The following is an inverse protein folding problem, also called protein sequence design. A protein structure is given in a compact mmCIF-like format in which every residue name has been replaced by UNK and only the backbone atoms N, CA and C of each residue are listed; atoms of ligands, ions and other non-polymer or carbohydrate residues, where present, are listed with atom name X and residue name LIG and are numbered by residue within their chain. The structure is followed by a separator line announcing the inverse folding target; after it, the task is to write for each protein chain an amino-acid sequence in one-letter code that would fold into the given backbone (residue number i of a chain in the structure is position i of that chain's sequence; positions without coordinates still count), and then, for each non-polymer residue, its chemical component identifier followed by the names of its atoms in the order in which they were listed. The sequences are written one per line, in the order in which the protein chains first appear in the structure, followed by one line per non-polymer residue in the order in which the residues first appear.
data_IF_237388857205
#
_entry.id   IF_237388857205
#
_cell.length_a   1.000
_cell.length_b   1.000
_cell.length_c   1.000
_cell.angle_alpha   90.00
_cell.angle_beta   90.00
_cell.angle_gamma   90.00
#
_symmetry.space_group_name_H-M   'P 1'
#
loop_
_entity.id
_entity.type
_entity.pdbx_description
1 polymer ?
#
# COMPACT_ATOMS: atom_id res chain seq x y z
N UNK A 1 -29.14 6.88 12.28
CA UNK A 1 -29.11 7.25 11.30
C UNK A 1 -27.75 6.57 10.94
N UNK A 2 -27.43 5.40 10.27
CA UNK A 2 -26.09 5.06 10.07
C UNK A 2 -25.33 6.02 9.26
N UNK A 3 -24.00 6.59 9.11
CA UNK A 3 -23.11 7.10 8.41
C UNK A 3 -22.82 6.63 7.30
N UNK A 4 -22.89 7.17 5.71
CA UNK A 4 -22.61 6.79 4.54
C UNK A 4 -20.87 6.63 4.25
N UNK A 5 -20.46 5.66 4.10
CA UNK A 5 -19.29 4.98 3.96
C UNK A 5 -18.98 4.37 2.70
N UNK A 6 -17.71 4.61 2.07
CA UNK A 6 -17.56 4.24 0.57
C UNK A 6 -16.24 3.23 0.75
N UNK A 7 -15.94 2.13 0.74
CA UNK A 7 -14.65 1.03 0.99
C UNK A 7 -14.22 1.01 -0.65
N UNK A 8 -13.06 1.22 -0.27
CA UNK A 8 -12.25 1.43 -2.06
C UNK A 8 -10.86 0.19 -1.48
N UNK A 9 -11.02 -0.21 -0.46
CA UNK A 9 -9.89 -1.07 0.21
C UNK A 9 -10.37 -2.62 0.95
N UNK A 10 -9.68 -3.42 1.17
CA UNK A 10 -10.13 -4.41 1.38
C UNK A 10 -10.09 -4.67 3.32
N UNK A 11 -11.06 -4.80 4.09
CA UNK A 11 -10.88 -5.03 5.27
C UNK A 11 -10.49 -6.32 5.75
N UNK A 12 -10.35 -6.89 7.01
CA UNK A 12 -10.57 -8.20 7.99
C UNK A 12 -12.10 -7.95 7.80
N UNK A 13 -12.57 -9.16 7.80
CA UNK A 13 -14.59 -9.41 8.47
C UNK A 13 -14.73 -8.75 9.88
N UNK A 14 -13.71 -8.94 10.71
CA UNK A 14 -14.35 -8.57 12.05
C UNK A 14 -14.52 -7.32 11.87
N UNK A 15 -13.70 -6.52 11.78
CA UNK A 15 -13.54 -4.90 11.43
C UNK A 15 -15.08 -4.53 10.20
N UNK A 16 -15.13 -4.90 9.36
CA UNK A 16 -16.74 -4.32 8.56
C UNK A 16 -17.58 -5.37 9.57
N UNK A 17 -17.91 -5.82 10.21
CA UNK A 17 -18.94 -6.37 11.78
C UNK A 17 -18.80 -5.11 11.84
N UNK A 18 -17.99 -4.69 12.53
CA UNK A 18 -17.99 -3.83 13.76
C UNK A 18 -18.31 -2.55 13.15
N UNK A 19 -18.07 -2.21 11.69
CA UNK A 19 -18.33 -0.74 10.75
C UNK A 19 -19.39 -0.74 10.56
N UNK A 20 -19.84 -1.63 10.06
CA UNK A 20 -21.65 -2.12 9.96
C UNK A 20 -22.73 -1.91 11.22
N UNK A 21 -22.26 -1.37 12.03
CA UNK A 21 -22.70 -1.70 13.42
C UNK A 21 -23.17 0.28 13.70
N UNK A 22 -22.37 0.76 12.68
CA UNK A 22 -22.84 2.30 12.71
C UNK A 22 -22.62 3.30 11.41
N UNK A 23 -22.10 2.50 10.13
CA UNK A 23 -21.81 2.79 8.92
C UNK A 23 -22.93 1.87 7.85
N UNK A 24 -23.07 2.27 7.04
CA UNK A 24 -23.63 1.69 5.70
C UNK A 24 -22.60 1.53 4.54
N UNK A 25 -22.15 0.99 4.39
CA UNK A 25 -21.37 0.68 3.37
C UNK A 25 -21.54 0.08 1.80
N UNK A 26 -20.54 1.04 0.94
CA UNK A 26 -20.61 1.13 -0.27
C UNK A 26 -19.22 0.27 -1.14
N UNK A 27 -19.67 -0.24 -1.70
CA UNK A 27 -17.68 -0.60 -1.92
C UNK A 27 -17.73 0.28 -3.41
N UNK A 28 -16.21 0.39 -3.99
CA UNK A 28 -16.23 1.07 -4.85
C UNK A 28 -14.69 1.30 -5.11
N UNK A 29 -13.95 1.55 -5.70
CA UNK A 29 -12.55 1.60 -6.14
C UNK A 29 -11.84 0.64 -6.67
N UNK A 30 -10.88 0.07 -6.07
CA UNK A 30 -9.67 -1.16 -6.55
C UNK A 30 -10.57 -2.73 -5.93
N UNK A 31 -11.61 -2.19 -5.09
CA UNK A 31 -12.29 -3.53 -3.85
C UNK A 31 -13.40 -4.06 -5.07
N UNK A 32 -13.80 -3.12 -6.30
CA UNK A 32 -14.94 -3.22 -6.78
C UNK A 32 -14.36 -3.36 -8.38
N UNK A 33 -13.85 -2.94 -8.95
CA UNK A 33 -13.13 -2.94 -10.38
C UNK A 33 -11.68 -3.69 -10.42
N UNK A 34 -10.91 -4.35 -9.25
CA UNK A 34 -9.83 -4.93 -9.23
C UNK A 34 -8.69 -3.90 -9.19
N UNK A 35 -6.89 -4.62 -9.12
CA UNK A 35 -5.97 -3.56 -8.75
C UNK A 35 -5.47 -3.02 -10.02
N UNK A 36 -5.34 -1.86 -10.12
CA UNK A 36 -5.14 -0.86 -11.18
C UNK A 36 -5.38 -0.95 -11.95
N UNK A 37 -7.02 -0.59 -12.02
CA UNK A 37 -7.83 -0.58 -13.03
C UNK A 37 -8.82 0.27 -12.73
N UNK A 38 -8.78 1.33 -11.89
CA UNK A 38 -9.10 2.54 -11.19
C UNK A 38 -8.37 3.79 -11.65
N UNK A 39 -9.15 4.90 -12.11
CA UNK A 39 -8.27 6.17 -12.60
C UNK A 39 -9.00 7.13 -11.33
N UNK A 40 -8.44 8.16 -11.42
CA UNK A 40 -8.99 9.51 -10.32
C UNK A 40 -10.01 9.66 -10.46
N UNK A 41 -10.96 9.73 -11.84
CA UNK A 41 -11.99 10.23 -12.28
C UNK A 41 -13.00 9.12 -11.93
N UNK A 42 -13.11 8.39 -11.88
CA UNK A 42 -13.90 6.86 -11.33
C UNK A 42 -13.73 6.98 -9.97
N UNK A 43 -12.49 6.91 -9.35
CA UNK A 43 -12.72 7.02 -7.46
C UNK A 43 -13.28 8.69 -7.16
N UNK A 44 -12.91 10.02 -8.30
CA UNK A 44 -14.14 11.27 -7.69
C UNK A 44 -15.20 10.73 -7.93
N UNK A 45 -15.97 10.20 -8.69
CA UNK A 45 -17.18 9.62 -9.43
C UNK A 45 -17.87 8.89 -8.02
N UNK A 46 -17.07 7.86 -7.85
CA UNK A 46 -17.69 6.76 -6.73
C UNK A 46 -17.70 7.31 -5.87
N UNK A 47 -17.03 8.03 -5.57
CA UNK A 47 -16.83 8.68 -3.86
C UNK A 47 -17.40 10.04 -3.30
N UNK A 48 -18.19 10.19 -5.01
CA UNK A 48 -18.98 11.50 -4.88
C UNK A 48 -20.16 11.19 -4.08
N UNK A 49 -20.71 12.33 -2.64
CA UNK A 49 -21.73 12.15 -1.56
C UNK A 49 -21.77 11.53 -0.47
N UNK A 50 -20.40 10.32 -0.26
CA UNK A 50 -20.34 9.64 1.08
C UNK A 50 -19.77 10.40 1.98
N UNK A 51 -20.14 10.28 3.43
CA UNK A 51 -19.60 11.16 4.31
C UNK A 51 -18.12 10.60 4.85
N UNK A 52 -17.46 9.72 4.08
CA UNK A 52 -16.80 9.06 4.64
C UNK A 52 -16.25 8.09 3.63
N UNK A 53 -14.58 8.49 3.11
CA UNK A 53 -14.07 7.72 1.92
C UNK A 53 -13.38 6.26 2.91
N UNK A 54 -13.08 5.34 2.29
CA UNK A 54 -11.68 4.41 2.92
C UNK A 54 -10.42 4.53 1.79
N UNK A 55 -9.58 4.93 1.37
CA UNK A 55 -8.64 4.48 0.30
C UNK A 55 -8.13 3.33 0.23
N UNK A 56 -7.35 2.73 -0.42
CA UNK A 56 -6.59 2.16 -0.78
C UNK A 56 -5.22 2.44 -1.38
N UNK A 57 -4.98 2.00 -2.99
CA UNK A 57 -4.13 2.60 -3.63
C UNK A 57 -4.55 3.94 -4.73
N UNK A 58 -6.22 4.00 -4.44
CA UNK A 58 -6.62 5.20 -5.31
C UNK A 58 -5.70 6.68 -5.38
N UNK A 59 -5.89 7.32 -6.13
CA UNK A 59 -5.53 8.70 -5.89
C UNK A 59 -6.80 9.69 -6.10
N UNK A 60 -6.30 10.84 -4.99
CA UNK A 60 -7.11 11.62 -4.92
C UNK A 60 -6.40 13.19 -4.82
N UNK A 61 -6.51 13.62 -6.11
CA UNK A 61 -5.61 15.15 -5.96
C UNK A 61 -6.87 16.59 -5.52
N UNK A 62 -6.31 17.45 -5.58
CA UNK A 62 -6.57 18.35 -5.00
C UNK A 62 -8.27 18.83 -5.94
N UNK A 63 -8.58 18.44 -7.08
CA UNK A 63 -10.01 18.58 -7.60
C UNK A 63 -10.83 17.79 -6.67
N UNK A 64 -10.63 16.65 -7.06
CA UNK A 64 -11.34 15.61 -6.12
C UNK A 64 -11.26 16.29 -4.47
N UNK A 65 -10.74 16.09 -4.19
CA UNK A 65 -11.15 16.63 -2.73
C UNK A 65 -11.84 17.81 -1.93
N UNK A 66 -11.46 18.76 -3.46
CA UNK A 66 -12.37 19.85 -3.19
C UNK A 66 -14.06 19.59 -3.66
N UNK A 67 -14.24 18.60 -4.89
CA UNK A 67 -15.26 17.82 -4.64
C UNK A 67 -15.79 17.14 -3.81
N UNK A 68 -15.50 16.53 -3.30
CA UNK A 68 -15.88 15.43 -2.19
C UNK A 68 -16.71 16.77 -0.75
N UNK A 69 -15.61 17.65 -0.50
CA UNK A 69 -16.13 18.32 0.44
C UNK A 69 -16.88 19.56 0.01
N UNK A 70 -17.06 19.92 -0.56
CA UNK A 70 -18.45 20.19 -1.39
C UNK A 70 -19.65 19.56 -1.21
N UNK A 71 -19.64 18.02 -1.77
CA UNK A 71 -20.68 17.13 -1.66
C UNK A 71 -20.82 16.46 0.20
N UNK A 72 -19.86 17.15 0.78
CA UNK A 72 -20.45 17.10 1.88
C UNK A 72 -19.49 15.68 2.67
N UNK A 73 -18.57 15.61 2.46
CA UNK A 73 -17.31 14.49 2.69
C UNK A 73 -17.09 15.30 4.45
N UNK A 74 -16.56 14.47 4.76
CA UNK A 74 -16.13 14.59 6.14
C UNK A 74 -14.52 14.16 6.41
N UNK A 75 -14.70 13.09 6.35
CA UNK A 75 -13.54 12.01 7.06
C UNK A 75 -12.79 11.36 5.89
N UNK A 76 -11.68 11.32 5.43
CA UNK A 76 -11.00 10.34 4.56
C UNK A 76 -9.89 9.14 5.40
N UNK A 77 -10.07 7.83 5.36
CA UNK A 77 -9.19 7.01 6.15
C UNK A 77 -8.47 6.59 4.73
N UNK A 78 -6.79 6.78 4.25
CA UNK A 78 -6.12 6.26 3.83
C UNK A 78 -5.14 4.71 4.06
N UNK A 79 -5.35 3.59 3.35
CA UNK A 79 -4.95 2.59 4.05
C UNK A 79 -3.27 2.28 3.80
N UNK A 80 -3.33 3.35 3.97
CA UNK A 80 -1.77 3.57 4.19
C UNK A 80 -0.28 3.96 4.70
N UNK A 81 0.52 3.77 4.73
CA UNK A 81 1.81 4.47 5.86
C UNK A 81 2.24 5.79 5.75
N UNK A 82 2.13 5.82 4.66
CA UNK A 82 2.25 7.14 4.35
C UNK A 82 0.99 7.51 3.19
N UNK A 83 0.36 8.81 3.22
CA UNK A 83 -1.13 8.80 2.37
C UNK A 83 -0.04 9.52 1.15
N UNK A 84 0.89 9.17 0.57
CA UNK A 84 0.90 9.43 -0.68
C UNK A 84 -0.05 9.81 -1.75
N UNK A 85 -0.62 8.98 -1.95
CA UNK A 85 -1.94 9.21 -2.94
C UNK A 85 -3.38 9.82 -2.79
N UNK A 86 -3.12 11.04 -2.18
CA UNK A 86 -4.35 12.03 -1.10
C UNK A 86 -3.15 12.95 -1.11
N UNK A 87 -3.60 14.44 -1.80
CA UNK A 87 -3.50 15.55 -1.38
C UNK A 87 -3.73 16.21 -0.17
N UNK A 88 -2.57 16.03 0.80
CA UNK A 88 -2.74 16.78 2.01
C UNK A 88 -2.91 18.08 2.27
N UNK A 89 -2.40 19.31 1.47
CA UNK A 89 -2.61 20.40 1.58
C UNK A 89 -4.37 20.63 0.94
N UNK A 90 -4.94 19.86 -0.07
CA UNK A 90 -6.04 20.17 -0.57
C UNK A 90 -7.10 19.47 1.03
N UNK A 91 -6.96 18.46 1.71
CA UNK A 91 -7.63 18.18 2.74
C UNK A 91 -7.43 19.08 3.73
N UNK A 92 -6.48 19.85 4.13
CA UNK A 92 -6.64 20.25 5.10
C UNK A 92 -6.90 22.06 4.85
N UNK A 93 -7.14 22.42 3.26
CA UNK A 93 -7.95 23.99 2.84
C UNK A 93 -9.33 23.06 2.89
N UNK A 94 -9.60 22.10 2.50
CA UNK A 94 -11.30 21.86 2.65
C UNK A 94 -11.72 21.24 3.95
N UNK A 95 -10.41 21.41 5.12
CA UNK A 95 -11.23 21.18 6.56
C UNK A 95 -12.00 19.62 6.77
N UNK A 96 -11.08 18.67 5.94
CA UNK A 96 -11.33 17.30 6.39
C UNK A 96 -10.48 17.01 6.91
N UNK A 97 -11.11 15.53 7.74
CA UNK A 97 -10.13 15.36 8.72
C UNK A 97 -9.61 14.15 7.46
N UNK A 98 -8.15 13.69 7.81
CA UNK A 98 -7.39 12.51 7.42
C UNK A 98 -6.91 11.56 8.31
N UNK A 99 -7.21 10.28 8.42
CA UNK A 99 -6.03 9.30 8.95
C UNK A 99 -5.66 8.29 8.17
N UNK A 100 -4.70 7.87 8.37
CA UNK A 100 -3.71 6.83 8.10
C UNK A 100 -3.05 5.72 9.05
N UNK A 101 -2.20 5.23 8.38
CA UNK A 101 -1.55 3.96 9.61
C UNK A 101 -0.11 3.97 9.26
N UNK A 102 0.49 4.83 9.97
CA UNK A 102 2.19 4.78 10.03
C UNK A 102 2.67 3.68 10.59
N UNK A 103 3.73 3.04 10.13
CA UNK A 103 4.45 2.03 10.27
C UNK A 103 3.54 0.62 10.65
N UNK A 104 2.63 0.76 9.54
CA UNK A 104 1.85 -0.87 9.83
C UNK A 104 2.52 -1.55 9.23
N UNK A 105 2.93 -1.69 8.51
CA UNK A 105 4.36 -2.69 7.92
C UNK A 105 5.66 -2.58 8.24
N UNK A 106 6.08 -1.75 9.23
CA UNK A 106 7.82 -1.45 9.61
C UNK A 106 8.42 -2.82 10.03
N UNK A 107 7.82 -3.82 10.49
CA UNK A 107 8.62 -5.66 10.55
C UNK A 107 8.72 -6.03 9.69
N UNK A 108 7.67 -6.18 8.92
CA UNK A 108 7.75 -6.70 7.99
C UNK A 108 8.76 -6.78 6.72
N UNK A 109 8.79 -5.02 6.49
CA UNK A 109 9.49 -4.68 5.42
C UNK A 109 10.93 -4.56 6.23
N UNK A 110 11.43 -4.45 7.40
CA UNK A 110 12.80 -4.53 8.01
C UNK A 110 13.29 -6.14 7.70
N UNK A 111 12.24 -6.94 8.10
CA UNK A 111 12.50 -8.52 8.03
C UNK A 111 12.82 -9.04 6.60
N UNK A 112 12.33 -8.18 5.29
CA UNK A 112 12.10 -8.22 3.84
C UNK A 112 13.44 -7.70 3.31
N UNK A 113 13.59 -6.68 3.87
CA UNK A 113 15.02 -6.13 3.67
C UNK A 113 16.17 -6.47 4.57
N UNK A 114 16.20 -6.84 5.53
CA UNK A 114 17.17 -8.01 5.79
C UNK A 114 17.32 -9.68 5.19
N UNK A 115 16.31 -10.13 4.67
CA UNK A 115 16.60 -11.20 3.72
C UNK A 115 17.13 -11.01 2.74
N UNK A 116 17.13 -10.06 1.57
CA UNK A 116 17.53 -9.33 0.74
C UNK A 116 18.85 -9.11 0.78
N UNK A 117 19.09 -8.45 1.74
CA UNK A 117 20.55 -8.33 2.00
C UNK A 117 21.49 -9.36 1.99
N UNK A 118 21.36 -10.34 2.83
CA UNK A 118 21.80 -11.64 3.04
C UNK A 118 21.62 -12.54 1.69
N UNK A 119 20.35 -12.62 0.98
CA UNK A 119 20.39 -12.93 -0.42
C UNK A 119 21.53 -12.61 -1.23
N UNK A 120 21.69 -11.23 -1.54
CA UNK A 120 22.49 -10.62 -2.13
C UNK A 120 23.86 -11.21 -2.15
N UNK A 121 24.27 -10.35 -0.81
CA UNK A 121 25.99 -10.87 0.04
C UNK A 121 26.14 -12.61 -0.30
N UNK A 122 25.05 -13.20 -0.75
CA UNK A 122 25.20 -14.92 -0.59
C UNK A 122 24.66 -15.26 -1.61
N UNK A 123 24.50 -14.48 -2.75
CA UNK A 123 24.24 -14.87 -4.14
C UNK A 123 22.95 -16.05 -4.18
N UNK A 124 22.73 -15.74 -3.48
CA UNK A 124 21.10 -16.85 -3.31
C UNK A 124 20.22 -17.07 -4.49
N UNK A 125 20.09 -16.26 -5.11
CA UNK A 125 19.02 -15.95 -6.42
C UNK A 125 20.13 -16.47 -7.14
N UNK A 126 21.25 -16.29 -7.85
CA UNK A 126 22.19 -17.22 -8.31
C UNK A 126 22.49 -18.67 -8.40
N UNK A 127 22.75 -18.79 -7.20
CA UNK A 127 22.70 -20.50 -6.70
C UNK A 127 21.61 -21.04 -7.43
N UNK A 128 20.42 -20.81 -6.60
CA UNK A 128 19.00 -21.34 -6.92
C UNK A 128 18.53 -21.67 -8.34
N UNK A 129 19.27 -20.31 -8.83
CA UNK A 129 18.88 -20.18 -10.36
C UNK A 129 19.52 -21.63 -11.24
N UNK A 130 20.90 -21.22 -10.88
CA UNK A 130 21.88 -22.14 -11.58
C UNK A 130 21.45 -23.49 -11.27
N UNK A 131 21.19 -23.97 -9.91
CA UNK A 131 20.58 -25.41 -9.54
C UNK A 131 19.22 -26.05 -10.24
N UNK A 132 18.60 -25.25 -10.49
CA UNK A 132 17.32 -25.29 -11.32
C UNK A 132 17.72 -25.26 -12.93
N UNK A 133 18.61 -24.93 -13.36
CA UNK A 133 19.43 -24.86 -14.74
C UNK A 133 20.03 -26.43 -14.97
N UNK A 134 20.53 -27.10 -13.92
CA UNK A 134 20.78 -28.07 -13.86
C UNK A 134 22.48 -27.75 -13.98
N UNK A 135 23.59 -26.12 -13.62
CA UNK A 135 23.77 -25.97 -13.80
C UNK A 135 24.79 -26.02 -12.53
N UNK A 136 25.59 -27.20 -12.26
CA UNK A 136 26.34 -27.63 -10.92
C UNK A 136 27.03 -26.61 -10.61
N UNK A 137 27.39 -25.60 -10.23
CA UNK A 137 28.56 -25.10 -9.30
C UNK A 137 28.95 -25.74 -7.90
N UNK A 138 29.20 -26.80 -8.60
CA UNK A 138 30.08 -27.60 -7.35
C UNK A 138 31.21 -26.93 -6.63
N UNK A 139 31.66 -27.12 -5.53
CA UNK A 139 32.74 -26.73 -4.40
C UNK A 139 33.99 -26.86 -5.41
N UNK A 140 34.04 -27.69 -6.32
CA UNK A 140 35.55 -28.33 -6.46
C UNK A 140 36.05 -27.40 -7.56
N UNK A 141 35.56 -26.02 -8.10
CA UNK A 141 36.74 -25.60 -8.13
C UNK A 141 37.21 -23.76 -8.15
N UNK A 142 36.00 -23.26 -7.48
CA UNK A 142 36.11 -22.04 -6.92
C UNK A 142 35.73 -21.43 -5.80
N UNK A 143 36.30 -21.36 -4.70
CA UNK A 143 35.92 -20.92 -3.53
C UNK A 143 34.24 -20.52 -3.30
N UNK A 144 33.74 -21.71 -2.40
CA UNK A 144 31.97 -20.88 -1.84
C UNK A 144 32.46 -19.96 -1.22
N UNK A 145 33.48 -20.06 -1.08
CA UNK A 145 33.55 -18.58 0.18
C UNK A 145 34.18 -16.91 -0.41
N UNK A 146 34.46 -17.28 -1.24
CA UNK A 146 34.44 -16.07 -2.13
C UNK A 146 33.26 -15.46 -2.15
N UNK A 147 32.67 -15.29 -1.41
CA UNK A 147 31.60 -14.30 -0.71
C UNK A 147 31.93 -12.77 -1.11
N UNK A 148 31.98 -11.99 -1.68
CA UNK A 148 32.44 -10.23 -1.55
C UNK A 148 32.42 -10.32 0.18
N UNK A 149 33.36 -9.57 0.63
CA UNK A 149 33.71 -9.04 1.58
C UNK A 149 32.23 -8.48 1.84
N UNK A 150 31.65 -8.38 2.94
CA UNK A 150 30.47 -7.50 2.89
C UNK A 150 30.75 -6.48 3.17
N UNK A 151 31.81 -6.14 4.08
CA UNK A 151 32.61 -4.54 3.78
C UNK A 151 32.42 -4.02 2.30
N UNK A 152 32.01 -4.36 1.28
CA UNK A 152 32.23 -3.94 0.04
C UNK A 152 30.86 -3.78 -0.58
N UNK A 153 30.27 -4.37 -0.13
CA UNK A 153 28.96 -4.35 -0.20
C UNK A 153 28.20 -2.49 -0.18
N UNK A 154 28.54 -1.88 -0.73
CA UNK A 154 27.45 -0.02 -0.67
C UNK A 154 26.27 -0.68 -0.22
N UNK A 155 25.51 -0.82 0.48
CA UNK A 155 23.42 0.10 0.29
C UNK A 155 23.76 1.43 0.09
N UNK A 156 23.26 1.57 -1.16
CA UNK A 156 22.64 3.72 -1.26
C UNK A 156 21.87 3.83 -0.28
N UNK A 157 22.07 5.32 0.23
CA UNK A 157 21.47 6.12 0.76
C UNK A 157 19.81 5.77 0.74
#
# INVERSE_FOLDING_TARGET
MKKQMVLCTKLPEKRMEEIKEFCDITIAGELKHGKGNVTEEMTKEECTGFEIVVLGDEYAGADTIQTWAEAGMKFIGAAKGTPVTVDNEAVKAAGLRLSYTPGRNRVAVAEFNMGLMIAAARHLTLSATGLLKGEHTGPAKENIYDVPDVKNVTFGP
#
